data_IF_378745682737
#
_entry.id   IF_378745682737
#
_cell.length_a   1.000
_cell.length_b   1.000
_cell.length_c   1.000
_cell.angle_alpha   90.00
_cell.angle_beta   90.00
_cell.angle_gamma   90.00
#
_symmetry.space_group_name_H-M   'P 1'
#
loop_
_entity.id
_entity.type
_entity.pdbx_description
1 polymer ?
#
# COMPACT_ATOMS: atom_id res chain seq x y z
N UNK A 1 -69.03 50.17 49.71
CA UNK A 1 -68.68 51.34 50.14
C UNK A 1 -67.29 51.41 50.47
N UNK A 2 -66.70 52.39 49.69
CA UNK A 2 -64.76 52.53 50.22
C UNK A 2 -64.16 51.20 50.78
N UNK A 3 -63.00 51.24 49.69
CA UNK A 3 -61.61 52.26 49.57
C UNK A 3 -60.93 52.03 50.56
N UNK A 4 -59.60 51.52 50.71
CA UNK A 4 -58.51 51.98 51.00
C UNK A 4 -57.30 51.60 50.04
N UNK A 5 -56.19 52.53 49.17
CA UNK A 5 -55.15 52.27 48.51
C UNK A 5 -54.10 51.92 49.25
N UNK A 6 -53.34 50.99 49.33
CA UNK A 6 -51.46 51.24 49.85
C UNK A 6 -50.72 51.03 48.54
N UNK A 7 -49.83 51.99 48.41
CA UNK A 7 -48.79 52.07 47.04
C UNK A 7 -47.88 51.17 47.39
N UNK A 8 -47.21 51.00 46.24
CA UNK A 8 -45.97 50.00 46.19
C UNK A 8 -44.52 50.81 47.03
N UNK A 9 -43.51 50.11 46.98
CA UNK A 9 -41.77 50.05 46.68
C UNK A 9 -41.57 49.53 45.88
N UNK A 10 -40.93 50.25 45.04
CA UNK A 10 -39.75 49.63 43.51
C UNK A 10 -38.87 49.43 44.07
N UNK A 11 -38.17 48.10 44.12
CA UNK A 11 -36.93 47.04 44.43
C UNK A 11 -35.92 47.59 42.87
N UNK A 12 -35.12 48.31 42.91
CA UNK A 12 -33.99 48.26 41.53
C UNK A 12 -33.20 46.99 41.83
N UNK A 13 -33.68 46.13 40.42
CA UNK A 13 -32.96 45.16 40.16
C UNK A 13 -31.42 45.20 39.23
N UNK A 14 -30.35 45.35 40.15
CA UNK A 14 -29.13 45.30 39.20
C UNK A 14 -28.83 43.78 38.48
N UNK A 15 -28.94 43.87 37.18
CA UNK A 15 -28.76 43.28 36.19
C UNK A 15 -27.17 43.06 35.97
N UNK A 16 -26.31 42.29 36.39
CA UNK A 16 -25.12 41.75 36.30
C UNK A 16 -24.95 40.94 34.56
N UNK A 17 -24.71 41.81 33.34
CA UNK A 17 -24.11 41.02 32.59
C UNK A 17 -22.76 40.20 32.51
N UNK A 18 -22.91 38.75 32.78
CA UNK A 18 -22.15 37.52 32.57
C UNK A 18 -21.66 37.79 30.71
N UNK A 19 -20.54 38.91 30.35
CA UNK A 19 -19.87 38.52 29.31
C UNK A 19 -19.09 37.03 28.69
N UNK A 20 -20.28 36.38 28.32
CA UNK A 20 -19.66 35.15 27.42
C UNK A 20 -18.79 35.09 26.57
N UNK A 21 -17.29 35.21 26.74
CA UNK A 21 -16.12 35.64 25.77
C UNK A 21 -15.77 34.10 25.03
N UNK A 22 -16.63 34.29 23.64
CA UNK A 22 -16.31 33.20 22.89
C UNK A 22 -15.13 33.03 22.16
N UNK A 23 -14.05 32.24 22.73
CA UNK A 23 -13.16 31.81 22.13
C UNK A 23 -13.07 31.27 20.93
N UNK A 24 -12.98 31.45 20.07
CA UNK A 24 -12.90 31.16 18.75
C UNK A 24 -11.82 30.55 18.43
N UNK A 25 -11.87 29.16 18.55
CA UNK A 25 -10.89 27.91 18.37
C UNK A 25 -10.50 28.22 16.60
N UNK A 26 -9.40 28.75 16.42
CA UNK A 26 -9.16 29.28 14.83
C UNK A 26 -8.18 27.97 14.89
N UNK A 27 -8.34 26.62 14.70
CA UNK A 27 -7.72 25.62 13.78
C UNK A 27 -6.73 26.17 13.26
N UNK A 28 -5.50 26.37 13.43
CA UNK A 28 -4.16 26.26 12.58
C UNK A 28 -4.56 25.27 11.42
N UNK A 29 -4.82 25.47 10.23
CA UNK A 29 -4.75 23.99 9.35
C UNK A 29 -3.27 23.55 9.46
N UNK A 30 -3.16 22.28 9.22
CA UNK A 30 -1.89 21.28 9.54
C UNK A 30 -1.54 21.41 8.21
N UNK A 31 -0.23 21.45 8.55
CA UNK A 31 0.61 21.38 6.52
C UNK A 31 1.11 19.58 6.72
N UNK A 32 1.01 19.44 5.52
CA UNK A 32 1.75 18.09 5.63
C UNK A 32 3.23 18.20 6.23
N UNK A 33 3.36 16.89 6.39
CA UNK A 33 4.73 16.55 7.29
C UNK A 33 5.91 16.00 6.12
N UNK A 34 6.90 16.61 5.93
CA UNK A 34 7.74 15.59 4.94
C UNK A 34 9.27 15.88 6.04
N UNK A 35 9.32 14.37 6.19
CA UNK A 35 10.73 13.67 7.50
C UNK A 35 11.65 13.06 6.11
N UNK A 36 12.96 13.18 6.76
CA UNK A 36 13.88 12.41 6.09
C UNK A 36 14.31 11.47 7.33
N UNK A 37 14.41 10.35 7.20
CA UNK A 37 15.52 9.79 8.08
C UNK A 37 16.59 8.53 7.06
N UNK A 38 17.76 8.34 7.67
CA UNK A 38 18.86 7.36 7.44
C UNK A 38 19.03 6.04 8.69
N UNK A 39 18.94 4.69 8.35
CA UNK A 39 19.95 4.03 9.01
C UNK A 39 21.28 3.92 8.65
N UNK A 40 22.12 3.21 9.81
CA UNK A 40 23.66 2.26 9.45
C UNK A 40 23.53 1.87 8.49
N UNK A 41 24.51 1.47 7.54
CA UNK A 41 24.93 -0.29 6.98
C UNK A 41 24.35 -1.43 7.56
N UNK A 42 23.90 -2.15 7.14
CA UNK A 42 22.83 -2.99 7.83
C UNK A 42 24.00 -4.21 7.60
N UNK A 43 23.27 -5.77 7.54
CA UNK A 43 23.84 -6.63 7.54
C UNK A 43 23.84 -7.26 5.82
N UNK A 44 22.85 -6.76 4.82
CA UNK A 44 22.59 -7.58 4.17
C UNK A 44 22.14 -6.08 2.91
N UNK A 45 22.79 -4.86 3.43
CA UNK A 45 22.43 -3.65 2.78
C UNK A 45 23.69 -2.55 3.08
N UNK A 46 23.84 -1.80 2.08
CA UNK A 46 25.10 -0.63 2.43
C UNK A 46 24.25 0.66 2.89
N UNK A 47 23.41 1.41 2.02
CA UNK A 47 22.23 2.27 2.41
C UNK A 47 21.22 1.80 2.44
N UNK A 48 20.63 2.28 3.48
CA UNK A 48 19.01 2.44 4.18
C UNK A 48 18.79 4.09 4.12
N UNK A 49 17.73 4.63 3.25
CA UNK A 49 18.03 6.37 3.64
C UNK A 49 15.97 6.33 2.90
N UNK A 50 15.02 6.86 3.67
CA UNK A 50 13.84 7.24 3.84
C UNK A 50 13.13 8.73 3.92
N UNK A 51 11.92 9.00 2.72
CA UNK A 51 11.69 9.71 3.05
C UNK A 51 9.99 9.40 3.40
N UNK A 52 9.68 9.73 4.00
CA UNK A 52 8.35 9.73 4.59
C UNK A 52 7.87 11.06 4.48
N UNK A 53 6.24 10.88 4.51
CA UNK A 53 5.32 11.75 3.74
C UNK A 53 4.02 11.33 4.49
N UNK A 54 3.13 12.87 5.21
CA UNK A 54 1.97 12.19 5.62
C UNK A 54 0.70 13.70 5.35
N UNK A 55 -0.23 13.34 4.86
CA UNK A 55 -0.80 14.60 4.65
C UNK A 55 -1.34 15.43 5.50
N UNK A 56 -1.40 16.63 5.17
CA UNK A 56 -2.06 18.11 5.91
C UNK A 56 -3.30 17.09 6.43
N UNK A 57 -3.47 17.38 7.97
CA UNK A 57 -5.06 17.26 8.76
C UNK A 57 -4.94 15.60 8.65
N UNK A 58 -4.16 14.61 8.50
CA UNK A 58 -4.26 12.80 8.34
C UNK A 58 -5.32 12.70 9.09
N UNK A 59 -5.62 12.51 10.04
CA UNK A 59 -6.24 12.11 11.12
C UNK A 59 -5.42 11.29 11.68
N UNK A 60 -6.35 9.96 12.03
CA UNK A 60 -5.20 8.24 12.22
C UNK A 60 -5.21 7.86 11.12
N UNK A 61 -3.68 7.60 10.68
CA UNK A 61 -3.29 6.99 9.54
C UNK A 61 -3.41 4.66 9.72
N UNK A 62 -4.39 4.74 8.70
CA UNK A 62 -5.06 3.54 8.25
C UNK A 62 -4.02 2.74 7.55
N UNK A 63 -2.85 2.80 6.91
CA UNK A 63 -2.27 2.47 6.03
C UNK A 63 -0.97 3.04 6.05
N UNK A 64 0.24 2.13 5.46
CA UNK A 64 1.43 3.15 4.65
C UNK A 64 1.56 2.61 3.30
N UNK A 65 1.52 3.05 2.84
CA UNK A 65 1.86 3.27 1.03
C UNK A 65 3.87 3.07 1.07
N UNK A 66 4.28 1.80 0.41
CA UNK A 66 5.58 1.72 0.48
C UNK A 66 5.87 1.85 -0.56
N UNK A 67 6.42 2.63 -0.86
CA UNK A 67 7.39 3.53 -2.65
C UNK A 67 8.98 2.72 -2.73
N UNK A 68 9.10 1.67 -3.52
CA UNK A 68 10.19 1.12 -3.39
C UNK A 68 10.73 1.21 -4.88
N UNK A 69 12.20 1.82 -5.12
CA UNK A 69 12.59 2.15 -6.63
C UNK A 69 13.51 0.82 -6.87
N UNK A 70 13.80 0.85 -8.53
CA UNK A 70 14.56 -0.44 -8.95
C UNK A 70 16.29 -0.16 -8.24
N UNK A 71 16.73 -1.45 -8.86
CA UNK A 71 18.09 -1.86 -8.25
C UNK A 71 19.12 -0.68 -7.93
N UNK A 72 19.29 -0.55 -6.23
CA UNK A 72 20.10 0.61 -6.27
C UNK A 72 20.06 1.99 -6.18
N UNK A 73 18.57 2.38 -6.40
CA UNK A 73 17.96 3.75 -6.88
C UNK A 73 17.48 4.32 -5.52
N UNK A 74 17.60 5.42 -5.87
CA UNK A 74 17.39 6.83 -4.84
C UNK A 74 15.48 6.86 -5.44
N UNK A 75 14.79 6.36 -4.13
CA UNK A 75 13.37 6.36 -5.06
C UNK A 75 12.54 7.64 -4.12
N UNK A 76 13.20 8.25 -3.47
CA UNK A 76 12.90 8.97 -2.22
C UNK A 76 12.35 10.51 -2.95
N UNK A 77 12.31 11.00 -3.81
CA UNK A 77 11.68 12.02 -4.50
C UNK A 77 9.56 11.36 -4.89
N UNK A 78 9.46 10.10 -4.68
CA UNK A 78 8.55 9.36 -5.22
C UNK A 78 7.54 9.75 -4.13
N UNK A 79 7.93 9.98 -2.53
CA UNK A 79 7.13 10.79 -2.00
C UNK A 79 6.38 12.18 -2.27
N UNK A 80 6.82 12.70 -3.45
CA UNK A 80 6.53 14.22 -3.92
C UNK A 80 5.15 14.00 -5.15
N UNK A 81 5.54 12.41 -5.40
CA UNK A 81 4.59 11.94 -6.86
C UNK A 81 3.19 12.55 -6.07
N UNK A 82 2.30 13.53 -7.20
CA UNK A 82 0.71 13.89 -7.08
C UNK A 82 -0.38 12.64 -7.44
N UNK A 83 0.39 11.79 -7.57
CA UNK A 83 -0.93 10.30 -7.39
C UNK A 83 -0.45 9.68 -6.07
N UNK A 84 0.30 9.36 -6.02
CA UNK A 84 0.78 8.70 -4.37
C UNK A 84 -0.20 9.93 -3.29
N UNK A 85 0.33 11.18 -3.73
CA UNK A 85 -0.47 12.02 -2.63
C UNK A 85 -1.33 12.09 -2.75
N UNK A 86 -2.57 12.30 -3.58
CA UNK A 86 -3.97 12.46 -3.75
C UNK A 86 -4.51 11.12 -3.44
N UNK A 87 -3.52 9.95 -3.68
CA UNK A 87 -4.36 8.99 -2.66
C UNK A 87 -3.98 8.53 -1.86
N UNK A 88 -3.15 8.99 -0.70
CA UNK A 88 -2.69 8.86 0.73
C UNK A 88 -3.45 9.99 1.25
N UNK A 89 -4.07 11.07 0.82
CA UNK A 89 -4.77 11.93 1.35
C UNK A 89 -6.11 11.44 1.19
N UNK A 90 -6.98 10.79 0.10
CA UNK A 90 -8.26 9.96 -0.20
C UNK A 90 -7.87 9.11 1.15
N UNK A 91 -7.12 8.09 1.30
CA UNK A 91 -7.41 7.52 2.13
C UNK A 91 -7.16 7.17 3.53
N UNK A 92 -6.51 8.34 3.79
CA UNK A 92 -5.52 8.60 5.32
C UNK A 92 -4.44 7.54 4.99
N UNK A 93 -3.18 7.81 4.79
CA UNK A 93 -2.12 7.22 4.60
C UNK A 93 -1.28 7.93 4.72
N UNK A 94 -0.01 7.25 5.10
CA UNK A 94 1.07 7.52 5.26
C UNK A 94 1.88 6.95 4.17
N UNK A 95 2.70 7.66 3.28
CA UNK A 95 4.06 7.34 2.43
C UNK A 95 4.96 7.48 3.23
N UNK A 96 5.71 6.05 2.34
CA UNK A 96 7.73 5.96 2.94
C UNK A 96 8.21 5.77 1.40
N UNK A 97 9.11 6.66 0.95
CA UNK A 97 9.58 6.43 -0.24
C UNK A 97 11.00 5.95 0.05
N UNK A 98 11.86 4.80 -0.69
CA UNK A 98 12.44 4.34 0.12
C UNK A 98 14.26 4.39 -1.15
N UNK A 99 15.18 4.00 -0.35
CA UNK A 99 16.62 4.07 -0.92
C UNK A 99 17.13 3.21 -0.49
N UNK A 100 17.34 1.79 -0.69
CA UNK A 100 18.37 0.68 -0.73
C UNK A 100 19.49 0.70 -1.55
N UNK A 101 21.00 0.78 -1.04
CA UNK A 101 22.13 -0.29 -2.29
C UNK A 101 22.33 -1.39 -1.25
N UNK A 102 23.03 -2.18 -2.14
CA UNK A 102 24.27 -3.25 -1.78
C UNK A 102 25.48 -2.81 -1.21
N UNK A 103 25.53 -3.64 -0.56
CA UNK A 103 27.34 -3.54 -0.70
C UNK A 103 28.15 -3.95 -1.58
N UNK A 104 29.44 -3.84 -1.86
CA UNK A 104 30.12 -4.30 -2.80
C UNK A 104 30.11 -5.38 -3.20
N UNK A 105 29.70 -6.24 -4.23
CA UNK A 105 29.87 -7.47 -4.54
C UNK A 105 29.93 -7.76 -5.58
N UNK A 106 30.45 -9.18 -6.56
CA UNK A 106 30.98 -9.58 -7.30
C UNK A 106 29.48 -9.88 -8.23
N UNK A 107 28.44 -10.56 -8.01
CA UNK A 107 26.97 -10.58 -8.75
C UNK A 107 25.97 -9.61 -8.76
N UNK A 108 25.98 -7.99 -9.26
CA UNK A 108 25.49 -6.61 -8.79
C UNK A 108 24.20 -7.19 -9.27
N UNK A 109 23.91 -8.20 -10.34
CA UNK A 109 22.48 -8.41 -10.78
C UNK A 109 21.62 -9.10 -9.79
N UNK A 110 22.56 -9.48 -8.61
CA UNK A 110 21.70 -9.95 -7.69
C UNK A 110 21.71 -9.25 -6.45
N UNK A 111 20.34 -8.48 -6.22
CA UNK A 111 20.53 -7.77 -4.84
C UNK A 111 20.66 -8.64 -3.63
N UNK A 112 21.34 -8.20 -3.00
CA UNK A 112 21.25 -8.89 -1.23
C UNK A 112 20.18 -7.72 -0.71
N UNK A 113 20.15 -6.65 -0.71
CA UNK A 113 18.83 -5.90 0.27
C UNK A 113 17.71 -6.44 0.18
N UNK A 114 17.29 -7.28 -0.66
CA UNK A 114 15.90 -7.53 -1.18
C UNK A 114 15.49 -8.95 -0.58
N UNK A 115 16.97 -9.74 0.08
CA UNK A 115 16.58 -10.62 0.97
C UNK A 115 15.97 -9.91 2.65
N UNK A 116 14.79 -9.52 2.60
CA UNK A 116 14.45 -8.73 3.47
C UNK A 116 14.49 -9.03 5.13
N UNK A 117 14.32 -10.36 5.20
CA UNK A 117 14.80 -11.03 6.53
C UNK A 117 16.05 -11.13 6.95
N UNK A 118 17.14 -10.70 6.34
CA UNK A 118 18.25 -10.20 6.33
C UNK A 118 19.08 -8.95 7.04
N UNK A 119 18.36 -8.05 7.30
CA UNK A 119 18.35 -6.40 7.39
C UNK A 119 17.64 -5.35 7.16
N UNK A 120 17.50 -5.39 5.64
CA UNK A 120 16.86 -4.23 5.03
C UNK A 120 14.70 -4.22 5.72
N UNK A 121 14.32 -5.02 5.76
CA UNK A 121 13.13 -5.28 6.77
C UNK A 121 12.83 -4.97 7.81
N UNK A 122 14.18 -5.03 8.84
CA UNK A 122 14.11 -4.52 10.36
C UNK A 122 14.46 -3.15 9.64
N UNK A 123 14.95 -2.20 8.90
CA UNK A 123 15.39 -1.29 8.29
C UNK A 123 13.89 -0.36 8.19
N UNK A 124 13.52 -0.89 7.53
CA UNK A 124 12.18 -0.37 7.09
C UNK A 124 11.34 0.04 7.99
N UNK A 125 11.31 -0.95 9.51
CA UNK A 125 10.19 -1.29 10.20
C UNK A 125 11.15 -0.44 11.34
N UNK A 126 11.87 -0.09 11.51
CA UNK A 126 12.84 0.86 12.53
C UNK A 126 12.41 2.20 11.97
N UNK A 127 12.89 2.88 10.64
CA UNK A 127 12.28 3.82 9.82
C UNK A 127 11.10 4.18 10.31
N UNK A 128 10.19 3.64 10.17
CA UNK A 128 8.77 3.95 10.44
C UNK A 128 8.27 3.96 11.92
N UNK A 129 9.15 3.38 13.21
CA UNK A 129 9.03 3.87 14.07
C UNK A 129 9.71 5.25 14.71
N UNK A 130 10.77 5.75 13.89
CA UNK A 130 11.58 6.99 14.64
C UNK A 130 10.27 7.82 13.55
N UNK A 131 9.61 7.79 12.44
CA UNK A 131 8.73 8.44 11.68
C UNK A 131 7.69 8.58 12.81
N UNK A 132 6.88 7.47 13.15
CA UNK A 132 5.78 7.75 14.11
C UNK A 132 6.05 8.39 15.28
N UNK A 133 6.99 8.53 16.09
CA UNK A 133 7.91 9.48 16.80
C UNK A 133 7.28 10.71 16.48
N UNK A 134 8.24 11.06 15.38
CA UNK A 134 8.81 12.51 14.88
C UNK A 134 7.54 13.11 14.49
N UNK A 135 6.75 12.35 13.88
CA UNK A 135 5.08 12.66 13.36
C UNK A 135 4.21 13.01 14.63
N UNK A 136 3.87 12.81 15.25
CA UNK A 136 3.04 12.15 16.76
C UNK A 136 1.61 11.54 16.29
N UNK A 137 2.67 10.21 15.13
CA UNK A 137 1.57 9.39 14.93
C UNK A 137 1.77 7.86 14.98
N UNK A 138 1.88 7.79 16.25
CA UNK A 138 2.13 6.36 17.10
C UNK A 138 2.09 5.45 16.13
N UNK A 139 -0.02 5.23 15.03
CA UNK A 139 -0.07 4.40 14.67
C UNK A 139 0.84 4.12 13.15
N UNK A 140 1.37 4.82 12.90
CA UNK A 140 2.60 4.62 11.86
C UNK A 140 3.32 3.22 11.91
N UNK A 141 3.76 3.27 13.11
CA UNK A 141 4.77 2.00 13.47
C UNK A 141 3.97 0.77 13.18
N UNK A 142 2.78 0.98 12.96
CA UNK A 142 2.28 -0.29 13.26
C UNK A 142 1.30 -0.45 11.78
N UNK A 143 0.92 0.15 11.35
CA UNK A 143 -0.04 0.47 10.17
C UNK A 143 0.08 -0.89 9.26
N UNK A 144 -0.93 -1.20 8.56
CA UNK A 144 -0.46 -2.25 7.51
C UNK A 144 0.18 -1.92 6.06
N UNK A 145 0.97 -2.39 5.23
CA UNK A 145 1.56 -2.19 4.19
C UNK A 145 0.63 -2.10 2.61
N UNK A 146 0.85 -0.96 1.85
CA UNK A 146 0.42 -0.84 0.84
C UNK A 146 1.53 -0.98 0.31
N UNK A 147 2.32 -1.98 -0.53
CA UNK A 147 3.55 -2.33 -0.98
C UNK A 147 3.50 -2.01 -2.78
N UNK A 148 4.24 -1.01 -3.16
CA UNK A 148 4.81 -1.11 -4.22
C UNK A 148 6.01 -0.55 -4.58
N UNK A 149 6.12 -1.87 -5.75
CA UNK A 149 7.74 -1.42 -6.14
C UNK A 149 8.34 -1.94 -7.29
N UNK A 150 9.23 -1.35 -8.15
CA UNK A 150 9.92 -1.82 -9.65
C UNK A 150 10.95 -2.76 -9.70
N UNK A 151 11.26 -3.23 -10.34
CA UNK A 151 12.51 -4.80 -10.59
C UNK A 151 12.59 -5.31 -9.30
N UNK A 152 14.21 -4.70 -8.68
CA UNK A 152 14.12 -4.87 -7.03
C UNK A 152 13.56 -4.60 -6.15
N UNK A 153 13.00 -3.12 -5.90
CA UNK A 153 11.49 -2.84 -5.45
C UNK A 153 10.30 -3.93 -5.32
N UNK A 154 10.37 -4.32 -6.58
CA UNK A 154 9.11 -6.15 -6.53
C UNK A 154 9.57 -6.73 -5.69
N UNK A 155 11.03 -7.06 -6.11
CA UNK A 155 11.26 -8.10 -5.68
C UNK A 155 11.84 -7.78 -3.77
N UNK A 156 11.70 -7.03 -3.69
CA UNK A 156 11.69 -6.39 -1.68
C UNK A 156 10.23 -6.95 -1.30
N UNK A 157 9.29 -6.05 -2.11
CA UNK A 157 7.55 -6.02 -1.98
C UNK A 157 7.40 -7.68 -1.88
N UNK A 158 8.23 -8.61 -2.80
CA UNK A 158 7.84 -10.46 -2.70
C UNK A 158 8.24 -10.59 -1.15
N UNK A 159 9.66 -10.78 -0.64
CA UNK A 159 10.42 -11.17 -0.06
C UNK A 159 9.59 -10.60 1.45
N UNK A 160 9.12 -9.53 1.73
CA UNK A 160 8.63 -8.91 2.58
C UNK A 160 7.54 -9.49 3.11
N UNK A 161 6.20 -10.01 1.85
CA UNK A 161 5.39 -10.43 1.90
C UNK A 161 5.83 -12.12 2.65
N UNK A 162 7.16 -12.86 2.17
CA UNK A 162 7.51 -13.75 2.86
C UNK A 162 7.94 -13.90 4.26
N UNK A 163 8.31 -12.53 4.51
CA UNK A 163 8.83 -12.36 5.65
C UNK A 163 8.12 -12.25 6.73
N UNK A 164 6.98 -11.34 6.79
CA UNK A 164 6.23 -10.66 7.36
C UNK A 164 4.78 -10.34 7.08
N UNK A 165 4.16 -11.61 6.68
CA UNK A 165 2.62 -11.12 6.07
C UNK A 165 1.50 -10.47 6.40
N UNK A 166 1.50 -10.32 7.83
CA UNK A 166 0.75 -9.74 8.70
C UNK A 166 0.98 -8.37 8.81
N UNK A 167 2.05 -7.96 8.23
CA UNK A 167 2.23 -6.39 8.50
C UNK A 167 1.73 -5.74 6.81
N UNK A 168 0.81 -6.89 5.83
CA UNK A 168 0.98 -6.75 4.39
C UNK A 168 -0.59 -6.65 4.12
N UNK A 169 -1.20 -5.07 3.68
CA UNK A 169 -2.58 -5.22 3.17
C UNK A 169 -2.62 -5.58 2.32
N UNK A 170 -1.78 -5.43 1.44
CA UNK A 170 -1.64 -5.42 -0.41
C UNK A 170 -0.13 -5.36 -0.90
N UNK A 171 -0.02 -5.90 -1.89
CA UNK A 171 1.45 -5.87 -2.60
C UNK A 171 1.24 -5.99 -4.21
N UNK A 172 2.27 -5.30 -4.83
CA UNK A 172 2.52 -5.53 -6.23
C UNK A 172 3.96 -5.74 -6.55
N UNK A 173 4.12 -6.82 -7.38
CA UNK A 173 5.34 -6.94 -8.11
C UNK A 173 5.64 -6.27 -9.54
N UNK A 174 6.18 -5.66 -9.67
CA UNK A 174 6.42 -4.92 -11.29
C UNK A 174 8.09 -4.90 -11.57
N UNK A 175 7.74 -6.23 -12.64
CA UNK A 175 8.58 -6.58 -13.69
C UNK A 175 10.18 -6.88 -12.74
N UNK A 176 10.01 -7.63 -11.77
CA UNK A 176 11.18 -8.35 -10.73
C UNK A 176 12.28 -9.45 -12.07
N UNK A 177 13.04 -9.75 -11.11
CA UNK A 177 13.85 -10.87 -11.81
C UNK A 177 14.91 -11.87 -10.53
N UNK A 178 15.44 -11.59 -9.89
CA UNK A 178 16.38 -12.49 -8.57
C UNK A 178 15.18 -12.76 -7.76
N UNK A 179 15.28 -13.85 -6.84
CA UNK A 179 14.18 -14.02 -5.90
C UNK A 179 15.03 -14.93 -5.00
N UNK A 180 14.70 -14.90 -3.70
CA UNK A 180 15.37 -15.61 -2.34
C UNK A 180 14.14 -16.64 -1.94
N UNK A 181 12.96 -16.78 -2.33
CA UNK A 181 12.24 -17.22 -1.96
C UNK A 181 11.16 -17.69 -2.85
N UNK A 182 10.77 -18.95 -3.23
CA UNK A 182 9.91 -19.47 -4.22
C UNK A 182 8.65 -19.91 -3.96
N UNK A 183 8.40 -20.53 -2.74
CA UNK A 183 7.06 -21.26 -2.43
C UNK A 183 6.83 -20.39 -0.67
N UNK A 184 6.12 -19.48 -0.81
CA UNK A 184 5.95 -18.71 0.60
C UNK A 184 5.12 -19.38 1.49
N UNK A 185 4.84 -19.22 2.40
CA UNK A 185 4.12 -20.11 3.40
C UNK A 185 2.48 -19.62 3.12
N UNK A 186 1.43 -20.35 4.13
CA UNK A 186 0.29 -20.30 3.61
C UNK A 186 -0.55 -18.80 4.06
N UNK A 187 0.00 -18.59 4.83
CA UNK A 187 -0.19 -16.75 5.17
C UNK A 187 0.34 -15.78 4.38
N UNK A 188 1.63 -16.37 3.83
CA UNK A 188 1.53 -14.72 2.62
C UNK A 188 1.28 -15.24 1.47
N UNK A 189 0.39 -16.49 1.35
CA UNK A 189 -0.36 -16.87 0.44
C UNK A 189 -1.88 -15.96 0.06
N UNK A 190 -1.84 -15.54 1.29
CA UNK A 190 -3.22 -15.22 1.94
C UNK A 190 -3.17 -13.31 1.45
N UNK A 191 -2.21 -12.83 1.56
CA UNK A 191 -2.15 -11.34 0.99
C UNK A 191 -2.22 -11.07 0.22
N UNK A 192 -2.96 -10.62 -0.49
CA UNK A 192 -3.93 -10.38 -1.68
C UNK A 192 -2.47 -9.35 -2.85
N UNK A 193 -2.62 -9.90 -4.34
CA UNK A 193 -1.54 -9.06 -4.51
C UNK A 193 -1.44 -9.44 -6.20
N UNK A 194 -0.22 -8.53 -6.92
CA UNK A 194 -0.96 -8.83 -8.36
C UNK A 194 0.96 -8.79 -8.90
N UNK A 195 1.13 -9.59 -9.68
CA UNK A 195 2.81 -9.45 -10.22
C UNK A 195 2.56 -8.90 -11.36
N UNK A 196 3.26 -8.79 -11.85
CA UNK A 196 3.25 -7.46 -13.36
C UNK A 196 4.18 -8.04 -13.91
N UNK A 197 4.37 -9.01 -15.52
CA UNK A 197 5.53 -8.68 -16.34
C UNK A 197 5.29 -7.69 -17.80
N UNK A 198 6.26 -7.54 -18.22
CA UNK A 198 5.93 -6.90 -19.15
C UNK A 198 6.63 -7.91 -20.62
N UNK A 199 5.83 -8.04 -21.40
CA UNK A 199 5.63 -9.08 -22.74
C UNK A 199 7.04 -8.32 -23.94
N UNK A 200 7.70 -7.84 -23.63
CA UNK A 200 9.02 -6.86 -24.31
C UNK A 200 10.24 -6.89 -23.33
N UNK A 201 9.52 -7.72 -21.75
CA UNK A 201 10.81 -7.95 -20.64
C UNK A 201 11.69 -8.62 -21.60
N UNK A 202 13.09 -8.60 -20.70
CA UNK A 202 13.56 -10.02 -20.50
C UNK A 202 12.90 -11.34 -20.07
N UNK A 203 13.04 -12.00 -20.73
CA UNK A 203 12.60 -13.86 -20.81
C UNK A 203 12.73 -14.26 -19.61
N UNK A 204 13.96 -14.11 -18.96
CA UNK A 204 13.95 -14.69 -17.82
C UNK A 204 13.61 -13.95 -16.35
N UNK A 205 13.46 -12.51 -16.22
CA UNK A 205 12.64 -12.01 -15.67
C UNK A 205 11.06 -12.54 -15.58
N UNK A 206 10.39 -12.45 -16.87
CA UNK A 206 9.15 -12.93 -17.13
C UNK A 206 8.55 -14.62 -16.64
N UNK A 207 9.99 -15.07 -17.17
CA UNK A 207 9.75 -16.88 -16.37
C UNK A 207 9.79 -17.17 -15.12
N UNK A 208 11.10 -16.17 -14.12
CA UNK A 208 11.06 -16.03 -12.93
C UNK A 208 9.44 -15.46 -12.64
N UNK A 209 8.94 -14.61 -12.36
CA UNK A 209 7.49 -14.15 -12.30
C UNK A 209 6.59 -14.86 -12.36
N UNK A 210 6.40 -15.38 -13.57
CA UNK A 210 5.29 -16.45 -13.93
C UNK A 210 5.51 -18.49 -13.25
N UNK A 211 7.01 -18.65 -12.95
CA UNK A 211 7.20 -19.55 -11.94
C UNK A 211 6.85 -19.33 -10.73
N UNK A 212 6.79 -18.16 -9.94
CA UNK A 212 6.43 -17.46 -8.69
C UNK A 212 5.15 -17.38 -8.60
N UNK A 213 4.40 -17.17 -9.16
CA UNK A 213 2.86 -17.10 -9.65
C UNK A 213 2.55 -18.70 -9.51
N UNK A 214 2.67 -19.42 -10.10
CA UNK A 214 2.01 -20.38 -10.76
C UNK A 214 2.54 -21.95 -9.27
N UNK A 215 3.58 -21.84 -9.00
CA UNK A 215 3.56 -22.29 -7.60
C UNK A 215 2.54 -22.09 -6.41
N UNK A 216 2.82 -20.71 -6.23
CA UNK A 216 2.05 -20.29 -5.01
C UNK A 216 0.32 -20.54 -5.55
N UNK A 217 0.46 -19.94 -6.45
CA UNK A 217 -1.38 -20.04 -7.17
C UNK A 217 -2.02 -20.95 -6.63
N UNK A 218 -1.35 -22.36 -7.54
CA UNK A 218 -1.61 -23.43 -7.11
C UNK A 218 -1.95 -23.78 -5.63
N UNK A 219 -1.10 -22.81 -4.67
CA UNK A 219 -1.19 -23.29 -3.06
C UNK A 219 -2.71 -22.66 -2.95
N UNK A 220 -3.26 -21.67 -3.13
CA UNK A 220 -4.18 -20.94 -2.82
C UNK A 220 -3.77 -19.53 -3.03
N UNK A 221 -3.05 -19.25 -3.50
CA UNK A 221 -2.99 -17.76 -3.14
C UNK A 221 -3.65 -16.33 -3.96
N UNK A 222 -4.23 -15.74 -3.11
CA UNK A 222 -4.90 -14.57 -3.64
C UNK A 222 -4.23 -13.45 -4.72
N UNK A 223 -4.14 -14.32 -5.49
CA UNK A 223 -2.92 -13.45 -6.63
C UNK A 223 -3.14 -13.19 -7.99
N UNK A 224 -2.92 -12.42 -8.71
CA UNK A 224 -2.60 -12.41 -10.20
C UNK A 224 -1.80 -12.00 -10.71
N UNK A 225 -1.62 -12.64 -11.87
CA UNK A 225 -0.83 -12.39 -12.80
C UNK A 225 -1.25 -11.91 -13.96
N UNK A 226 -0.60 -10.26 -13.91
CA UNK A 226 -0.98 -9.09 -15.21
C UNK A 226 0.11 -8.88 -16.23
N UNK A 227 0.47 -9.89 -17.20
CA UNK A 227 1.19 -9.26 -18.61
C UNK A 227 0.90 -8.05 -19.30
N UNK A 228 1.34 -7.36 -19.23
CA UNK A 228 1.49 -5.78 -20.32
C UNK A 228 2.19 -5.97 -21.15
N UNK A 229 1.60 -6.12 -22.62
CA UNK A 229 1.54 -6.93 -23.46
C UNK A 229 2.99 -5.83 -24.44
N UNK A 230 3.06 -4.79 -24.35
CA UNK A 230 3.45 -3.79 -25.21
C UNK A 230 4.96 -3.04 -24.43
N UNK A 231 4.44 -3.82 -23.18
CA UNK A 231 5.89 -3.17 -22.11
C UNK A 231 7.29 -3.82 -22.42
N UNK A 232 8.22 -3.05 -22.33
CA UNK A 232 9.55 -4.17 -22.02
C UNK A 232 9.89 -3.53 -20.03
N UNK A 233 10.79 -3.59 -19.76
CA UNK A 233 11.16 -3.36 -18.45
C UNK A 233 10.89 -1.41 -17.78
N UNK A 234 9.89 -1.18 -17.61
CA UNK A 234 9.20 0.01 -17.48
C UNK A 234 7.73 0.17 -16.71
N UNK A 235 7.17 1.09 -15.95
CA UNK A 235 5.99 0.79 -15.66
C UNK A 235 4.95 1.41 -16.20
N UNK A 236 4.01 0.51 -16.97
CA UNK A 236 3.08 0.97 -17.72
C UNK A 236 1.52 1.39 -17.29
N UNK A 237 0.43 0.37 -17.72
CA UNK A 237 -0.75 0.95 -17.05
C UNK A 237 -0.66 0.06 -15.46
N UNK A 238 -0.09 -0.72 -14.96
CA UNK A 238 0.33 -1.38 -13.67
C UNK A 238 -0.19 -0.25 -12.08
N UNK A 239 0.32 0.76 -11.88
CA UNK A 239 -0.08 1.68 -11.33
C UNK A 239 -1.28 2.12 -11.19
N UNK A 240 -1.71 1.95 -12.57
CA UNK A 240 -3.49 2.18 -12.20
C UNK A 240 -4.35 1.41 -11.24
N UNK A 241 -3.58 -0.23 -12.06
CA UNK A 241 -4.35 -1.23 -11.37
C UNK A 241 -4.11 -1.82 -10.22
N UNK A 242 -3.21 -1.50 -10.06
CA UNK A 242 -2.42 -1.57 -8.60
C UNK A 242 -3.12 -0.43 -7.70
N UNK A 243 -3.21 0.93 -8.03
CA UNK A 243 -4.53 1.83 -6.60
C UNK A 243 -5.73 1.44 -6.79
N UNK A 244 -6.05 0.55 -8.12
CA UNK A 244 -7.59 0.36 -7.67
C UNK A 244 -7.60 -1.05 -6.78
N UNK A 245 -6.71 -2.10 -6.98
CA UNK A 245 -6.49 -3.13 -5.95
C UNK A 245 -6.19 -2.34 -4.49
N UNK A 246 -5.35 -1.23 -4.02
CA UNK A 246 -5.46 -1.25 -3.02
C UNK A 246 -6.37 -0.25 -2.27
N UNK A 247 -7.19 -0.01 -3.26
CA UNK A 247 -8.68 0.96 -2.56
C UNK A 247 -9.89 -0.34 -2.58
N UNK A 248 -9.75 -1.55 -2.86
CA UNK A 248 -10.68 -2.28 -2.70
C UNK A 248 -10.02 -3.52 -1.29
N UNK A 249 -8.54 -3.28 -1.40
CA UNK A 249 -8.58 -4.07 -0.15
C UNK A 249 -8.29 -2.77 1.18
N UNK A 250 -7.88 -1.96 1.02
CA UNK A 250 -8.59 -0.83 2.35
C UNK A 250 -10.00 -1.14 2.65
N UNK A 251 -10.83 -1.08 1.85
CA UNK A 251 -12.15 -1.25 1.70
C UNK A 251 -12.37 -2.85 2.88
N UNK A 252 -11.87 -3.60 1.84
CA UNK A 252 -12.65 -5.18 2.64
C UNK A 252 -11.84 -5.76 3.30
N UNK A 253 -9.95 -5.71 3.58
CA UNK A 253 -9.00 -6.18 4.34
C UNK A 253 -9.18 -5.66 5.44
N UNK A 254 -9.11 -3.83 5.20
CA UNK A 254 -8.49 -3.41 6.95
C UNK A 254 -10.22 -3.19 7.85
N UNK A 255 -9.93 -4.05 8.70
CA UNK A 255 -11.13 -3.42 9.86
C UNK A 255 -11.19 -2.17 10.43
N UNK A 256 -12.07 -1.51 11.23
CA UNK A 256 -12.52 -0.75 11.74
C UNK A 256 -10.86 -0.36 12.38
N UNK A 257 -11.04 -1.74 13.95
CA UNK A 257 -9.61 -1.63 14.99
C UNK A 257 -8.56 -1.39 14.07
N UNK A 258 -7.64 -2.04 12.82
CA UNK A 258 -6.68 -1.75 12.30
C UNK A 258 -6.29 -3.05 12.03
N UNK A 259 -6.90 -4.39 12.11
CA UNK A 259 -6.49 -5.36 11.89
C UNK A 259 -6.76 -6.16 10.31
N UNK A 260 -5.73 -7.23 9.65
CA UNK A 260 -6.29 -7.58 8.59
C UNK A 260 -7.20 -8.73 8.52
N UNK A 261 -8.27 -8.44 8.15
CA UNK A 261 -9.48 -9.28 7.47
C UNK A 261 -8.55 -10.66 6.88
N UNK A 262 -9.30 -11.69 7.30
CA UNK A 262 -9.14 -13.18 5.92
C UNK A 262 -9.69 -13.00 4.83
N UNK A 263 -9.29 -13.07 3.28
CA UNK A 263 -10.48 -12.84 2.44
C UNK A 263 -10.72 -14.08 1.90
N UNK A 264 -11.79 -14.75 1.68
CA UNK A 264 -12.18 -15.60 0.94
C UNK A 264 -11.99 -16.24 -0.17
N UNK A 265 -11.10 -17.13 -0.88
CA UNK A 265 -10.97 -17.33 -2.17
C UNK A 265 -12.21 -17.13 -2.79
N UNK A 266 -13.42 -17.65 -2.57
CA UNK A 266 -14.43 -17.90 -3.60
C UNK A 266 -15.37 -16.51 -3.78
N UNK A 267 -14.93 -15.63 -2.93
CA UNK A 267 -15.41 -14.24 -3.28
C UNK A 267 -14.95 -13.43 -4.49
N UNK A 268 -13.89 -14.08 -4.75
CA UNK A 268 -13.29 -13.24 -5.75
C UNK A 268 -13.74 -13.56 -7.03
N UNK A 269 -13.14 -13.25 -8.26
CA UNK A 269 -13.00 -13.72 -9.40
C UNK A 269 -12.11 -14.09 -10.08
N UNK A 270 -12.07 -15.34 -11.10
CA UNK A 270 -10.72 -15.76 -11.83
C UNK A 270 -10.86 -15.05 -13.09
N UNK A 271 -9.39 -14.94 -13.48
CA UNK A 271 -9.32 -14.34 -14.38
C UNK A 271 -8.38 -15.18 -15.35
N UNK A 272 -8.52 -15.66 -16.62
CA UNK A 272 -8.15 -16.81 -17.50
C UNK A 272 -7.20 -16.22 -18.28
N UNK A 273 -5.98 -16.42 -17.68
CA UNK A 273 -4.56 -15.87 -18.54
C UNK A 273 -4.62 -15.74 -19.76
N UNK A 274 -4.84 -17.02 -20.59
CA UNK A 274 -5.17 -17.07 -22.06
C UNK A 274 -6.01 -16.38 -22.70
N UNK A 275 -7.48 -16.51 -22.54
CA UNK A 275 -8.58 -16.20 -22.95
C UNK A 275 -8.32 -14.86 -22.59
N UNK A 276 -7.79 -14.22 -21.74
CA UNK A 276 -7.66 -12.97 -21.14
C UNK A 276 -9.29 -12.51 -20.90
N UNK A 277 -10.25 -13.28 -20.15
CA UNK A 277 -11.37 -12.89 -19.93
C UNK A 277 -11.34 -12.77 -17.91
N UNK A 278 -12.63 -12.71 -17.75
CA UNK A 278 -12.83 -13.36 -16.03
C UNK A 278 -14.22 -13.64 -15.78
N UNK A 279 -14.68 -14.43 -15.20
CA UNK A 279 -15.84 -15.04 -14.05
C UNK A 279 -15.86 -14.73 -12.64
N UNK A 280 -16.77 -14.27 -11.81
CA UNK A 280 -16.92 -14.63 -10.34
C UNK A 280 -16.41 -15.79 -9.85
N UNK A 281 -15.96 -16.63 -9.10
CA UNK A 281 -15.62 -17.85 -8.78
C UNK A 281 -16.64 -18.67 -8.35
N UNK A 282 -17.15 -17.67 -6.92
CA UNK A 282 -18.26 -18.32 -6.23
C UNK A 282 -18.09 -20.13 -5.71
N UNK A 283 -19.07 -20.62 -5.49
CA UNK A 283 -19.09 -22.39 -5.26
C UNK A 283 -18.27 -22.86 -6.45
N UNK A 284 -17.49 -22.44 -7.47
CA UNK A 284 -17.04 -22.62 -8.71
C UNK A 284 -15.66 -23.86 -8.35
N UNK A 285 -15.10 -24.65 -9.11
CA UNK A 285 -13.40 -25.06 -9.15
C UNK A 285 -12.71 -24.06 -9.39
N UNK A 286 -11.67 -23.82 -8.86
CA UNK A 286 -10.29 -23.17 -9.91
C UNK A 286 -10.02 -24.60 -10.63
N UNK A 287 -9.91 -23.87 -11.99
CA UNK A 287 -9.32 -24.87 -12.82
C UNK A 287 -7.60 -25.56 -12.32
N UNK A 288 -7.62 -26.85 -13.13
CA UNK A 288 -6.22 -27.40 -12.68
C UNK A 288 -5.04 -26.91 -13.24
N UNK A 289 -4.97 -25.56 -14.04
CA UNK A 289 -3.65 -24.47 -14.89
C UNK A 289 -3.79 -23.02 -13.83
N UNK A 290 -2.89 -22.30 -14.22
CA UNK A 290 -2.99 -20.91 -13.42
C UNK A 290 -3.65 -20.24 -13.81
N UNK A 291 -4.32 -19.29 -13.42
CA UNK A 291 -5.57 -18.21 -13.33
C UNK A 291 -5.29 -17.08 -12.37
N UNK A 292 -5.55 -16.11 -12.66
CA UNK A 292 -5.84 -15.13 -11.73
C UNK A 292 -6.50 -14.74 -10.68
N UNK A 293 -6.71 -14.58 -9.53
CA UNK A 293 -7.62 -14.61 -8.25
C UNK A 293 -7.55 -12.39 -8.41
N UNK A 294 -9.06 -12.21 -8.26
CA UNK A 294 -9.32 -10.63 -8.85
C UNK A 294 -10.34 -10.19 -7.20
N UNK A 295 -10.12 -9.55 -6.44
CA UNK A 295 -11.19 -9.44 -5.30
C UNK A 295 -12.18 -8.97 -5.53
N UNK A 296 -12.58 -8.21 -6.63
CA UNK A 296 -13.66 -7.95 -6.98
C UNK A 296 -14.10 -7.66 -8.56
N UNK A 297 -15.14 -7.55 -8.93
CA UNK A 297 -15.44 -7.08 -10.61
C UNK A 297 -14.78 -5.84 -11.03
N UNK A 298 -14.72 -4.97 -10.27
CA UNK A 298 -13.82 -3.61 -10.71
C UNK A 298 -12.64 -3.87 -11.17
N UNK A 299 -11.52 -4.61 -10.28
CA UNK A 299 -10.35 -5.18 -10.16
C UNK A 299 -9.88 -6.06 -11.31
N UNK A 300 -11.51 -6.97 -12.04
CA UNK A 300 -11.24 -7.56 -12.67
C UNK A 300 -11.78 -6.83 -14.16
N UNK A 301 -12.36 -5.91 -14.69
CA UNK A 301 -12.42 -5.39 -15.38
C UNK A 301 -11.08 -4.60 -15.50
N UNK A 302 -10.93 -3.71 -14.61
CA UNK A 302 -9.14 -3.24 -14.83
C UNK A 302 -8.02 -4.35 -15.33
N UNK A 303 -7.64 -5.43 -14.91
CA UNK A 303 -7.06 -6.30 -15.25
C UNK A 303 -7.26 -6.83 -16.66
N UNK A 304 -8.22 -6.81 -16.69
CA UNK A 304 -9.19 -7.46 -18.56
C UNK A 304 -7.88 -6.43 -19.15
N UNK A 305 -8.57 -4.79 -18.85
CA UNK A 305 -7.95 -3.82 -20.06
C UNK A 305 -6.66 -3.99 -20.01
N UNK A 306 -5.98 -4.04 -18.34
CA UNK A 306 -4.53 -3.79 -18.71
C UNK A 306 -3.60 -5.17 -20.15
N UNK A 307 -4.51 -6.58 -19.35
CA UNK A 307 -4.00 -7.56 -20.57
C UNK A 307 -4.30 -7.55 -21.77
N UNK A 308 -5.10 -6.81 -22.28
CA UNK A 308 -5.95 -6.80 -23.51
C UNK A 308 -5.42 -5.64 -24.11
N UNK A 309 -4.52 -4.58 -23.50
CA UNK A 309 -3.85 -3.18 -23.45
C UNK A 309 -5.41 -2.22 -24.25
N UNK A 310 -6.77 -2.65 -23.74
CA UNK A 310 -7.83 -2.47 -24.51
C UNK A 310 -7.79 -0.45 -24.73
N UNK A 311 -8.34 0.01 -25.90
CA UNK A 311 -8.11 1.51 -25.55
C UNK A 311 -8.88 2.39 -25.51
N UNK A 312 -9.92 1.87 -24.95
CA UNK A 312 -10.60 2.41 -23.99
C UNK A 312 -10.11 3.44 -23.07
N UNK A 313 -10.70 4.02 -22.14
CA UNK A 313 -10.85 4.62 -21.07
C UNK A 313 -10.33 3.54 -20.19
N UNK A 314 -9.58 4.09 -18.79
CA UNK A 314 -9.41 3.12 -17.96
C UNK A 314 -10.84 3.19 -16.92
N UNK A 315 -10.78 1.56 -16.79
CA UNK A 315 -12.16 1.58 -15.54
C UNK A 315 -12.24 1.60 -14.48
#
# INVERSE_FOLDING_TARGET
MRQIRRLCPIAAGLAVFAAITAISATGRAQSAITLDDSLPSGANYDIAQFRFWLPANAGPVRAVAVLVPGSNGDGRAEAADSVWQNFATKHHLALIACRFTDKKHDQGFIEEYIHVSKGSGEALLRALNHFAERSNHPEVATAPFLMWGMSAGGQFNWEFVAWKPERVLAFVVNKGGVYYSALLSKESRQVPGILFTGGKDLEFRNNTINGLFAVNRRGGALWALAEEPSAAHLIGRSRDLALLLYEEMLASRLAANGQLVTLAEKSGFIGDLRAKTYAPLGDGKVPGYPTAWLPTERVAKAWQWLVTEAPNAKP
#
